data_IF_684928019303
#
_entry.id   IF_684928019303
#
_cell.length_a   1.000
_cell.length_b   1.000
_cell.length_c   1.000
_cell.angle_alpha   90.00
_cell.angle_beta   90.00
_cell.angle_gamma   90.00
#
_symmetry.space_group_name_H-M   'P 1'
#
loop_
_entity.id
_entity.type
_entity.pdbx_description
1 polymer ?
#
# COMPACT_ATOMS: atom_id res chain seq x y z
N UNK A 1 26.27 -4.12 -12.13
CA UNK A 1 24.93 -4.94 -11.53
C UNK A 1 24.48 -5.43 -12.88
N UNK A 2 23.91 -6.46 -13.39
CA UNK A 2 23.73 -7.30 -14.67
C UNK A 2 22.26 -7.60 -14.16
N UNK A 3 20.99 -7.52 -14.90
CA UNK A 3 20.02 -8.29 -14.36
C UNK A 3 19.19 -9.50 -15.77
N UNK A 4 20.07 -10.54 -15.45
CA UNK A 4 19.52 -11.91 -16.54
C UNK A 4 18.10 -12.61 -16.11
N UNK A 5 17.13 -12.23 -16.83
CA UNK A 5 15.98 -12.67 -16.73
C UNK A 5 15.12 -13.36 -17.62
N UNK A 6 14.30 -14.11 -17.15
CA UNK A 6 13.74 -14.82 -18.36
C UNK A 6 12.42 -14.26 -18.77
N UNK A 7 12.03 -13.04 -18.36
CA UNK A 7 11.02 -12.04 -19.37
C UNK A 7 10.95 -11.07 -17.84
N UNK A 8 10.64 -9.56 -19.12
CA UNK A 8 10.03 -8.41 -18.43
C UNK A 8 9.03 -7.83 -19.00
N UNK A 9 8.01 -7.50 -18.71
CA UNK A 9 7.58 -6.70 -19.25
C UNK A 9 6.99 -5.05 -18.86
N UNK A 10 7.00 -4.36 -19.45
CA UNK A 10 7.31 -2.42 -19.63
C UNK A 10 6.18 -2.45 -20.75
N UNK A 11 5.72 -1.62 -20.48
CA UNK A 11 4.35 -0.53 -21.47
C UNK A 11 3.45 -1.66 -22.36
N UNK A 12 3.00 -2.75 -21.83
CA UNK A 12 2.11 -3.89 -22.68
C UNK A 12 3.14 -4.24 -23.49
N UNK A 13 4.42 -4.16 -23.57
CA UNK A 13 4.92 -5.66 -24.25
C UNK A 13 5.96 -5.69 -22.73
N UNK A 14 6.30 -7.12 -23.74
CA UNK A 14 7.44 -8.17 -22.80
C UNK A 14 8.63 -8.11 -23.98
N UNK A 15 9.65 -8.67 -23.31
CA UNK A 15 10.56 -9.40 -23.91
C UNK A 15 10.56 -10.55 -24.89
N UNK A 16 9.81 -11.21 -24.49
CA UNK A 16 9.24 -12.88 -24.73
C UNK A 16 8.30 -12.50 -26.33
N UNK A 17 7.21 -11.61 -25.76
CA UNK A 17 6.56 -10.95 -27.34
C UNK A 17 7.25 -10.50 -28.19
N UNK A 18 8.19 -9.98 -28.03
CA UNK A 18 9.10 -9.36 -29.17
C UNK A 18 10.27 -10.47 -29.50
N UNK A 19 9.94 -11.35 -29.60
CA UNK A 19 11.07 -12.47 -29.47
C UNK A 19 13.16 -12.29 -29.23
N UNK A 20 12.65 -11.52 -28.05
CA UNK A 20 13.86 -11.27 -27.42
C UNK A 20 14.55 -11.78 -26.39
N UNK A 21 15.85 -11.61 -25.88
CA UNK A 21 16.49 -12.70 -24.45
C UNK A 21 16.77 -11.55 -23.89
N UNK A 22 16.79 -11.89 -22.60
CA UNK A 22 17.57 -11.19 -21.44
C UNK A 22 19.37 -12.09 -21.78
N UNK A 23 20.50 -11.36 -21.44
CA UNK A 23 21.38 -12.03 -21.36
C UNK A 23 22.86 -11.27 -20.12
N UNK A 24 24.08 -11.85 -20.34
CA UNK A 24 24.93 -11.21 -20.02
C UNK A 24 26.03 -10.71 -21.04
N UNK A 25 26.78 -9.26 -21.35
CA UNK A 25 27.84 -9.48 -22.27
C UNK A 25 28.79 -9.10 -21.54
N UNK A 26 28.78 -9.27 -20.23
CA UNK A 26 30.39 -8.77 -19.44
C UNK A 26 30.21 -10.40 -18.69
N UNK A 27 31.79 -10.16 -18.01
CA UNK A 27 31.41 -11.32 -16.85
C UNK A 27 31.04 -10.54 -15.81
N UNK A 28 30.48 -9.56 -15.40
CA UNK A 28 29.90 -9.06 -13.98
C UNK A 28 28.61 -10.07 -13.59
N UNK A 29 29.27 -10.25 -13.01
CA UNK A 29 28.13 -11.25 -11.86
C UNK A 29 27.55 -10.93 -10.82
N UNK A 30 27.93 -9.61 -10.34
CA UNK A 30 27.05 -8.91 -9.50
C UNK A 30 25.38 -8.24 -9.78
N UNK A 31 24.87 -8.92 -8.25
CA UNK A 31 23.58 -8.93 -8.08
C UNK A 31 23.18 -7.41 -7.76
N UNK A 32 22.07 -7.20 -8.70
CA UNK A 32 20.97 -5.80 -8.36
C UNK A 32 20.73 -5.24 -7.09
N UNK A 33 21.76 -4.97 -5.69
CA UNK A 33 21.31 -4.19 -4.68
C UNK A 33 21.69 -2.75 -4.33
N UNK A 34 21.43 -1.90 -3.73
CA UNK A 34 21.16 -0.28 -3.93
C UNK A 34 20.92 -0.09 -2.18
N UNK A 35 21.43 -0.88 -0.83
CA UNK A 35 20.83 -0.30 0.33
C UNK A 35 21.53 0.14 0.73
N UNK A 36 21.79 2.07 0.87
CA UNK A 36 22.44 2.79 1.18
C UNK A 36 21.20 3.92 2.29
N UNK A 37 21.82 3.95 3.52
CA UNK A 37 21.09 5.00 4.28
C UNK A 37 21.72 5.78 5.05
N UNK A 38 21.02 7.05 5.71
CA UNK A 38 21.55 7.84 6.52
C UNK A 38 20.46 8.07 7.39
N UNK A 39 21.07 8.03 8.51
CA UNK A 39 20.48 8.27 9.92
C UNK A 39 20.41 9.99 9.95
N UNK A 40 19.47 10.99 10.37
CA UNK A 40 19.06 11.94 10.67
C UNK A 40 19.84 12.06 12.38
N UNK A 41 20.55 13.06 12.86
CA UNK A 41 21.32 13.04 14.18
C UNK A 41 21.38 14.43 14.64
N UNK A 42 20.92 14.69 15.77
CA UNK A 42 21.28 15.81 16.67
C UNK A 42 22.67 16.16 16.46
N UNK A 43 22.85 17.44 16.92
CA UNK A 43 24.50 17.91 17.02
C UNK A 43 25.15 17.32 18.03
N UNK A 44 26.70 16.95 17.77
CA UNK A 44 27.06 16.73 19.06
C UNK A 44 27.83 18.17 19.46
N UNK A 45 28.21 17.82 21.03
CA UNK A 45 28.42 19.33 22.09
C UNK A 45 29.37 18.49 23.05
N UNK A 46 30.12 19.61 23.58
CA UNK A 46 31.01 19.56 25.15
C UNK A 46 30.25 18.60 26.27
N UNK A 47 28.89 18.28 26.20
CA UNK A 47 28.08 18.06 27.07
C UNK A 47 27.16 16.71 26.61
N UNK A 48 27.19 16.76 25.29
CA UNK A 48 26.46 15.56 24.45
C UNK A 48 27.51 14.98 23.70
N UNK A 49 28.08 13.71 24.56
CA UNK A 49 28.99 12.87 23.15
C UNK A 49 28.36 12.17 22.55
N UNK A 50 26.72 11.73 22.47
CA UNK A 50 26.56 10.69 21.86
C UNK A 50 25.35 11.25 21.12
N UNK A 51 25.03 11.15 20.04
CA UNK A 51 24.18 12.05 18.95
C UNK A 51 22.90 11.33 19.29
N UNK A 52 21.40 12.08 18.86
CA UNK A 52 20.54 11.75 18.81
C UNK A 52 19.87 11.27 17.87
N UNK A 53 19.35 9.81 17.24
CA UNK A 53 18.70 9.67 16.30
C UNK A 53 17.35 10.15 16.10
N UNK A 54 17.06 10.39 14.77
CA UNK A 54 15.11 11.00 14.85
C UNK A 54 14.74 10.25 13.32
N UNK A 55 15.67 9.37 12.49
CA UNK A 55 15.16 8.83 11.27
C UNK A 55 16.06 8.85 10.57
N UNK A 56 15.48 7.93 9.69
CA UNK A 56 16.59 7.18 8.40
C UNK A 56 16.12 7.47 7.18
N UNK A 57 17.07 8.05 6.34
CA UNK A 57 16.31 7.88 4.83
C UNK A 57 17.66 7.13 4.20
N UNK A 58 16.54 6.61 2.68
CA UNK A 58 17.42 6.03 1.49
C UNK A 58 18.49 7.28 0.92
N UNK A 59 19.36 6.45 0.71
CA UNK A 59 20.59 7.78 -0.39
C UNK A 59 20.47 7.56 -1.44
N UNK A 60 20.27 6.39 -2.01
CA UNK A 60 20.55 5.52 -3.11
C UNK A 60 19.33 5.20 -3.50
N UNK A 61 18.83 4.82 -5.00
CA UNK A 61 17.80 4.19 -5.81
C UNK A 61 18.14 3.39 -6.04
N UNK A 62 17.78 1.85 -6.72
CA UNK A 62 18.07 0.64 -7.27
C UNK A 62 18.34 1.03 -8.75
N UNK A 63 19.23 0.57 -9.25
CA UNK A 63 20.18 0.93 -11.10
C UNK A 63 20.61 -0.20 -10.77
N UNK A 64 20.34 -0.98 -12.34
CA UNK A 64 20.70 -1.46 -13.02
C UNK A 64 20.49 -2.22 -14.42
N UNK A 65 21.61 -2.70 -14.54
CA UNK A 65 21.40 -2.79 -16.84
C UNK A 65 20.91 -4.19 -16.51
N UNK A 66 20.07 -4.05 -17.99
CA UNK A 66 19.43 -5.13 -18.65
C UNK A 66 20.28 -5.32 -20.00
N UNK A 67 20.79 -6.45 -20.33
CA UNK A 67 21.33 -6.56 -21.56
C UNK A 67 20.15 -7.16 -22.47
N UNK A 68 19.87 -7.03 -23.18
CA UNK A 68 19.07 -7.69 -24.16
C UNK A 68 19.66 -8.00 -26.19
N UNK A 69 19.31 -9.08 -26.20
CA UNK A 69 19.40 -9.79 -27.69
C UNK A 69 17.95 -10.16 -28.44
N UNK A 70 18.47 -10.96 -29.30
CA UNK A 70 17.53 -11.54 -30.27
C UNK A 70 17.25 -12.36 -29.41
N UNK A 71 16.40 -13.30 -29.44
CA UNK A 71 16.24 -14.62 -29.35
C UNK A 71 17.01 -16.25 -29.47
N UNK A 72 17.90 -16.13 -28.99
CA UNK A 72 19.00 -17.24 -29.42
C UNK A 72 18.61 -18.77 -29.08
N UNK A 73 17.62 -19.06 -28.97
CA UNK A 73 16.98 -19.77 -29.26
C UNK A 73 16.24 -19.76 -30.41
N UNK A 74 16.14 -18.79 -30.85
CA UNK A 74 15.30 -18.86 -32.19
C UNK A 74 16.20 -18.46 -33.63
N UNK A 75 16.98 -17.92 -32.98
CA UNK A 75 18.32 -17.24 -34.17
C UNK A 75 19.59 -18.05 -33.76
N UNK A 76 20.13 -18.65 -34.41
CA UNK A 76 21.04 -19.69 -34.41
C UNK A 76 22.55 -19.32 -34.56
N UNK A 77 22.30 -18.83 -35.40
CA UNK A 77 23.74 -18.02 -36.32
C UNK A 77 24.17 -16.92 -35.91
N UNK A 78 25.02 -16.34 -36.19
CA UNK A 78 25.64 -15.01 -35.77
C UNK A 78 24.94 -13.79 -36.80
N UNK A 79 24.88 -14.29 -37.93
CA UNK A 79 23.72 -13.22 -38.59
C UNK A 79 22.15 -12.48 -38.37
N UNK A 80 22.18 -14.07 -38.02
CA UNK A 80 20.43 -13.98 -37.18
C UNK A 80 20.18 -12.72 -36.26
N UNK A 81 21.35 -12.79 -35.27
CA UNK A 81 21.48 -12.32 -34.07
C UNK A 81 21.23 -10.58 -34.33
N UNK A 82 22.37 -10.09 -35.11
CA UNK A 82 22.32 -8.66 -35.87
C UNK A 82 20.89 -8.10 -36.08
N UNK A 83 20.51 -6.94 -35.03
CA UNK A 83 19.49 -6.23 -35.42
C UNK A 83 19.93 -5.21 -36.59
N UNK A 84 18.68 -4.97 -37.64
CA UNK A 84 18.19 -3.96 -38.20
C UNK A 84 18.33 -2.73 -37.83
N UNK A 85 18.38 -1.83 -38.54
CA UNK A 85 17.89 -0.15 -37.76
C UNK A 85 16.55 -0.43 -37.21
N UNK A 86 15.69 -0.58 -38.33
CA UNK A 86 13.99 -0.96 -37.85
C UNK A 86 14.19 -1.74 -36.52
N UNK A 87 14.31 -2.83 -36.02
CA UNK A 87 14.49 -3.55 -34.99
C UNK A 87 14.77 -2.62 -34.06
N UNK A 88 16.25 -2.08 -33.73
CA UNK A 88 17.02 -1.68 -32.85
C UNK A 88 16.00 -0.41 -32.73
N UNK A 89 15.49 0.77 -33.67
CA UNK A 89 14.48 1.60 -33.18
C UNK A 89 13.20 1.54 -32.59
N UNK A 90 12.54 0.19 -33.39
CA UNK A 90 11.51 -0.42 -32.38
C UNK A 90 11.68 -0.61 -31.01
N UNK A 91 12.19 -0.84 -30.49
CA UNK A 91 13.22 -1.73 -29.38
C UNK A 91 13.48 -0.21 -28.23
N UNK A 92 14.30 0.37 -29.00
CA UNK A 92 14.59 1.95 -27.88
C UNK A 92 13.54 2.84 -27.53
N UNK A 93 12.49 3.14 -29.09
CA UNK A 93 11.07 3.33 -28.80
C UNK A 93 10.44 2.95 -27.55
N UNK A 94 10.59 1.67 -27.39
CA UNK A 94 9.29 1.23 -26.41
C UNK A 94 9.84 1.32 -25.24
N UNK A 95 11.68 1.28 -25.09
CA UNK A 95 12.09 1.37 -23.70
C UNK A 95 12.10 2.40 -23.05
N UNK A 96 12.40 3.68 -24.30
CA UNK A 96 12.13 4.99 -23.52
C UNK A 96 11.25 5.93 -23.96
N UNK A 97 10.09 5.61 -24.56
CA UNK A 97 8.71 6.83 -24.68
C UNK A 97 8.28 6.96 -22.91
N UNK A 98 8.22 6.26 -22.14
CA UNK A 98 7.63 6.97 -21.12
C UNK A 98 8.19 7.68 -20.78
N UNK A 99 7.65 9.06 -20.22
CA UNK A 99 8.43 9.91 -19.36
C UNK A 99 7.93 10.38 -18.47
N UNK A 100 7.97 9.19 -17.40
CA UNK A 100 7.59 9.08 -16.11
C UNK A 100 8.03 7.50 -15.64
N UNK A 101 7.85 7.56 -14.18
CA UNK A 101 8.06 6.50 -13.45
C UNK A 101 7.14 5.68 -14.33
N UNK A 102 7.36 4.47 -14.14
CA UNK A 102 6.44 3.33 -14.89
C UNK A 102 7.03 1.57 -14.13
N UNK A 103 5.77 0.64 -14.10
CA UNK A 103 6.29 -0.27 -13.35
C UNK A 103 7.12 -1.25 -14.37
N UNK A 104 7.81 -2.01 -14.27
CA UNK A 104 8.69 -3.21 -14.87
C UNK A 104 8.13 -4.32 -13.53
N UNK A 105 7.84 -5.19 -15.06
CA UNK A 105 7.12 -6.41 -13.94
C UNK A 105 8.52 -7.68 -14.55
N UNK A 106 9.16 -8.23 -13.97
CA UNK A 106 10.35 -9.09 -14.32
C UNK A 106 10.22 -10.68 -13.82
N UNK A 107 10.25 -11.47 -14.93
CA UNK A 107 10.26 -12.65 -14.21
C UNK A 107 12.00 -13.36 -14.08
N UNK A 108 11.99 -13.31 -13.06
CA UNK A 108 13.12 -14.28 -12.46
C UNK A 108 13.36 -15.68 -12.74
N UNK A 109 15.14 -15.66 -12.93
CA UNK A 109 14.80 -16.93 -13.64
C UNK A 109 15.05 -18.39 -12.82
N UNK A 110 14.19 -18.18 -11.66
CA UNK A 110 13.69 -18.95 -10.49
C UNK A 110 12.02 -18.85 -10.57
N UNK A 111 11.41 -18.06 -12.12
CA UNK A 111 10.18 -17.70 -12.31
C UNK A 111 9.44 -17.12 -10.75
N UNK A 112 9.84 -16.32 -10.73
CA UNK A 112 9.33 -15.57 -9.53
C UNK A 112 9.05 -14.22 -9.95
N UNK A 113 7.75 -13.15 -9.60
CA UNK A 113 7.06 -12.57 -10.00
C UNK A 113 7.83 -11.07 -9.54
N UNK A 114 8.67 -10.30 -10.12
CA UNK A 114 9.30 -8.96 -9.05
C UNK A 114 8.58 -7.77 -9.77
N UNK A 115 7.98 -6.94 -9.01
CA UNK A 115 7.71 -5.44 -10.08
C UNK A 115 8.88 -4.46 -9.57
N UNK A 116 9.26 -3.58 -10.59
CA UNK A 116 10.11 -2.02 -9.83
C UNK A 116 9.33 -1.02 -10.55
N UNK A 117 10.01 -0.15 -9.90
CA UNK A 117 8.99 1.67 -10.75
C UNK A 117 10.23 2.39 -11.27
N UNK A 118 10.13 2.64 -12.32
CA UNK A 118 11.32 3.32 -12.73
C UNK A 118 11.19 3.99 -14.21
N UNK A 119 12.37 4.29 -14.76
CA UNK A 119 12.72 4.58 -16.36
C UNK A 119 13.71 3.93 -16.99
N UNK A 120 14.08 3.61 -18.32
CA UNK A 120 15.25 3.41 -18.56
C UNK A 120 15.95 4.80 -18.91
N UNK A 121 17.28 5.12 -18.20
CA UNK A 121 17.77 5.94 -18.34
C UNK A 121 19.02 6.12 -19.29
N UNK A 122 19.26 4.70 -19.94
CA UNK A 122 19.59 5.17 -21.31
C UNK A 122 20.16 3.55 -22.02
N UNK A 123 19.92 3.78 -23.06
CA UNK A 123 19.82 2.51 -24.46
C UNK A 123 20.71 2.95 -24.98
N UNK A 124 22.19 2.02 -24.77
CA UNK A 124 22.96 2.02 -25.77
C UNK A 124 23.53 0.91 -26.65
N UNK A 125 24.03 0.21 -28.03
CA UNK A 125 24.22 -0.52 -28.85
C UNK A 125 25.15 -1.49 -28.12
N UNK A 126 24.89 -2.47 -28.06
CA UNK A 126 26.31 -3.56 -28.21
C UNK A 126 26.94 -3.86 -29.43
N UNK A 127 27.48 -3.40 -29.78
CA UNK A 127 28.10 -3.56 -31.05
C UNK A 127 29.29 -4.00 -31.19
N UNK A 128 30.17 -5.00 -32.13
CA UNK A 128 31.53 -5.37 -32.95
C UNK A 128 31.53 -5.05 -34.50
N UNK A 129 32.34 -3.98 -34.35
CA UNK A 129 32.92 -3.47 -35.79
C UNK A 129 31.82 -3.15 -36.66
N UNK A 130 30.73 -2.11 -35.71
CA UNK A 130 29.84 -1.48 -36.09
C UNK A 130 28.70 -2.16 -36.68
N UNK A 131 28.40 -3.67 -36.32
CA UNK A 131 26.86 -4.12 -36.57
C UNK A 131 26.86 -4.33 -35.08
N UNK A 132 25.35 -4.29 -34.34
CA UNK A 132 24.11 -4.05 -33.31
C UNK A 132 24.36 -5.83 -33.22
N UNK A 133 24.70 -6.03 -32.12
CA UNK A 133 24.14 -7.71 -31.61
C UNK A 133 23.02 -7.53 -30.40
N UNK A 134 23.53 -6.10 -30.08
CA UNK A 134 22.36 -6.83 -28.66
C UNK A 134 22.22 -5.19 -28.31
N UNK A 135 21.68 -5.06 -26.90
CA UNK A 135 21.10 -3.26 -26.25
C UNK A 135 21.42 -3.61 -24.68
N UNK A 136 21.94 -2.61 -24.30
CA UNK A 136 22.89 -2.59 -23.29
C UNK A 136 22.12 -1.33 -22.24
N UNK A 137 20.88 -1.71 -21.31
CA UNK A 137 19.95 -0.84 -20.96
C UNK A 137 19.94 -0.82 -19.75
N UNK A 138 20.11 0.61 -18.73
CA UNK A 138 20.19 1.03 -17.47
C UNK A 138 18.82 1.56 -17.23
N UNK A 139 18.17 0.80 -16.01
CA UNK A 139 17.15 0.92 -15.58
C UNK A 139 17.45 1.26 -14.41
N UNK A 140 16.62 2.76 -14.21
CA UNK A 140 17.26 4.04 -12.52
C UNK A 140 15.70 3.33 -11.90
N UNK A 141 15.65 3.01 -11.05
CA UNK A 141 14.20 2.84 -10.36
C UNK A 141 14.44 4.15 -9.50
N UNK A 142 12.42 4.31 -8.90
CA UNK A 142 12.82 5.53 -7.66
C UNK A 142 12.57 5.49 -6.38
N UNK A 143 12.89 4.02 -5.92
CA UNK A 143 13.41 3.58 -4.61
C UNK A 143 14.42 2.14 -4.72
N UNK A 144 14.94 2.16 -3.46
CA UNK A 144 15.97 0.88 -3.45
C UNK A 144 15.04 0.06 -3.46
N UNK A 145 13.74 -0.63 -3.41
CA UNK A 145 13.17 -1.74 -3.35
C UNK A 145 12.52 -1.62 -4.85
N UNK A 146 12.88 -3.29 -5.03
CA UNK A 146 11.53 -3.92 -6.03
C UNK A 146 10.31 -4.76 -4.72
N UNK A 147 9.45 -4.56 -5.56
CA UNK A 147 8.22 -5.25 -4.78
C UNK A 147 7.65 -6.62 -5.22
N UNK A 148 6.80 -7.05 -4.38
CA UNK A 148 6.48 -8.63 -4.90
C UNK A 148 4.87 -8.15 -4.41
N UNK A 149 3.39 -8.01 -5.56
CA UNK A 149 2.37 -7.79 -5.32
C UNK A 149 2.13 -9.09 -4.80
N UNK A 150 1.04 -8.62 -3.61
CA UNK A 150 -0.27 -9.73 -3.33
C UNK A 150 -1.44 -9.23 -3.30
N UNK A 151 -2.07 -10.18 -3.67
CA UNK A 151 -3.78 -10.13 -3.74
C UNK A 151 -4.45 -10.94 -3.11
N UNK A 152 -5.62 -10.18 -2.12
CA UNK A 152 -6.34 -11.33 -1.36
C UNK A 152 -8.40 -10.64 -1.53
N UNK A 153 -8.91 -11.75 -1.68
CA UNK A 153 -10.51 -11.36 -2.01
C UNK A 153 -11.41 -11.65 -0.37
N UNK A 154 -12.38 -10.91 -0.19
CA UNK A 154 -12.68 -11.14 0.64
C UNK A 154 -14.44 -11.08 0.87
N UNK A 155 -15.19 -11.93 0.73
CA UNK A 155 -16.41 -11.44 1.25
C UNK A 155 -16.71 -11.71 2.55
N UNK A 156 -17.80 -10.18 2.71
CA UNK A 156 -18.37 -9.91 3.91
C UNK A 156 -19.55 -9.52 3.53
N UNK A 157 -20.27 -10.54 5.00
CA UNK A 157 -21.88 -10.72 5.10
C UNK A 157 -21.94 -10.52 6.46
N UNK A 158 -22.74 -8.98 6.64
CA UNK A 158 -22.70 -7.69 7.67
C UNK A 158 -21.24 -7.58 8.79
N UNK A 159 -20.60 -8.65 9.21
CA UNK A 159 -19.68 -9.07 9.90
C UNK A 159 -18.70 -10.16 9.79
N UNK A 160 -17.47 -9.83 9.20
CA UNK A 160 -15.94 -10.77 9.50
C UNK A 160 -14.45 -10.40 10.19
N UNK A 161 -14.00 -11.00 10.57
CA UNK A 161 -13.28 -11.09 10.74
C UNK A 161 -11.98 -11.83 9.67
N UNK A 162 -11.14 -11.19 9.56
CA UNK A 162 -9.68 -11.63 8.24
C UNK A 162 -8.30 -11.25 8.58
N UNK A 163 -7.51 -11.67 7.79
CA UNK A 163 -5.98 -11.84 8.48
C UNK A 163 -5.28 -11.40 7.05
N UNK A 164 -4.09 -10.31 7.01
CA UNK A 164 -3.42 -9.84 5.87
C UNK A 164 -1.91 -9.81 6.63
N UNK A 165 -1.30 -10.76 6.12
CA UNK A 165 -0.02 -10.73 6.55
C UNK A 165 1.03 -9.85 5.41
N UNK A 166 1.75 -9.27 6.05
CA UNK A 166 2.67 -7.98 5.12
C UNK A 166 4.32 -8.86 5.99
N UNK A 167 5.30 -9.33 4.98
CA UNK A 167 5.83 -10.07 5.29
C UNK A 167 7.23 -9.10 4.05
N UNK A 168 6.64 -8.10 4.24
CA UNK A 168 8.25 -7.05 3.77
C UNK A 168 9.09 -6.79 4.43
N UNK A 169 10.42 -6.09 3.46
CA UNK A 169 11.66 -6.12 3.83
C UNK A 169 11.74 -4.94 5.20
N UNK A 170 10.84 -3.79 5.07
CA UNK A 170 10.63 -2.88 5.36
C UNK A 170 9.89 -2.95 7.33
N UNK A 171 10.35 -3.97 8.05
CA UNK A 171 9.71 -4.04 9.19
C UNK A 171 8.75 -3.18 10.34
N UNK A 172 9.96 -1.94 9.85
CA UNK A 172 9.31 -0.92 10.58
C UNK A 172 8.77 0.36 9.80
N UNK A 173 8.38 -0.32 8.49
CA UNK A 173 7.58 0.50 7.87
C UNK A 173 5.95 0.13 7.47
N UNK A 174 5.21 0.75 6.62
CA UNK A 174 4.29 0.44 6.57
C UNK A 174 3.86 0.17 5.10
N UNK A 175 2.82 -0.94 4.81
CA UNK A 175 2.38 -1.20 3.55
C UNK A 175 1.35 -0.88 3.41
N UNK A 176 0.78 0.07 2.63
CA UNK A 176 -0.72 0.66 2.13
C UNK A 176 -1.39 -0.02 1.04
N UNK A 177 -2.59 -0.79 1.38
CA UNK A 177 -3.05 -1.82 0.02
C UNK A 177 -4.23 -0.82 -0.80
N UNK A 178 -4.24 -0.71 -1.90
CA UNK A 178 -5.14 -0.50 -3.08
C UNK A 178 -6.43 -1.25 -2.41
N UNK A 179 -7.54 -1.15 -1.99
CA UNK A 179 -9.22 -1.78 -2.02
C UNK A 179 -10.33 -1.33 -2.94
N UNK A 180 -10.63 -2.79 -3.57
CA UNK A 180 -11.49 -2.36 -4.28
C UNK A 180 -13.14 -2.76 -3.62
N UNK A 181 -13.71 -1.99 -3.30
CA UNK A 181 -14.85 -2.26 -2.38
C UNK A 181 -16.29 -2.32 -3.33
N UNK A 182 -16.77 -3.50 -3.39
CA UNK A 182 -17.77 -4.06 -4.16
C UNK A 182 -18.79 -3.95 -3.59
N UNK A 183 -20.23 -3.04 -2.81
CA UNK A 183 -20.78 -2.75 -1.89
C UNK A 183 -22.48 -3.89 -3.03
N UNK A 184 -23.01 -4.97 -2.03
CA UNK A 184 -24.21 -5.35 -2.30
C UNK A 184 -25.15 -4.63 -1.48
N UNK A 185 -25.09 -3.85 -0.70
CA UNK A 185 -25.96 -2.76 -0.36
C UNK A 185 -25.67 -1.42 -0.10
N UNK A 186 -26.80 -0.80 -0.34
CA UNK A 186 -26.59 0.45 0.33
C UNK A 186 -26.53 1.28 2.30
N UNK A 187 -25.27 0.87 2.14
CA UNK A 187 -25.15 1.15 4.01
C UNK A 187 -24.07 1.72 4.40
N UNK A 188 -23.34 1.99 5.79
CA UNK A 188 -22.42 2.91 5.96
C UNK A 188 -21.78 1.43 6.94
N UNK A 189 -20.28 1.46 5.85
CA UNK A 189 -19.29 -0.12 6.79
C UNK A 189 -18.09 0.60 7.13
N UNK A 190 -17.89 -0.16 8.35
CA UNK A 190 -16.54 0.32 8.65
C UNK A 190 -15.12 -0.89 8.76
N UNK A 191 -13.98 -0.52 8.77
CA UNK A 191 -12.99 -1.34 8.87
C UNK A 191 -11.87 -1.00 9.97
N UNK A 192 -12.10 -1.61 10.92
CA UNK A 192 -11.06 -1.78 12.22
C UNK A 192 -9.75 -2.97 12.08
N UNK A 193 -8.68 -2.06 12.08
CA UNK A 193 -7.23 -2.69 12.13
C UNK A 193 -7.05 -2.81 13.18
N UNK A 194 -7.36 -4.20 13.83
CA UNK A 194 -7.18 -4.95 15.35
C UNK A 194 -5.45 -4.37 15.70
N UNK A 195 -4.68 -4.29 14.70
CA UNK A 195 -3.24 -4.64 14.82
C UNK A 195 -2.70 -3.15 14.66
N UNK A 196 -3.33 -2.20 14.13
CA UNK A 196 -2.50 -0.72 14.07
C UNK A 196 -3.95 0.07 14.98
N UNK A 197 -4.27 -0.44 15.78
CA UNK A 197 -5.30 -0.10 16.96
C UNK A 197 -5.00 0.57 18.23
N UNK A 198 -5.23 1.04 19.13
CA UNK A 198 -4.82 0.85 20.94
C UNK A 198 -6.17 0.26 21.21
N UNK A 199 -6.40 -1.20 21.47
CA UNK A 199 -7.77 -1.09 22.45
C UNK A 199 -7.61 -0.74 23.82
N UNK A 200 -8.35 0.15 24.62
CA UNK A 200 -8.77 0.65 25.16
C UNK A 200 -9.22 0.42 26.68
N UNK A 201 -10.57 -0.45 26.15
CA UNK A 201 -10.94 -0.96 27.19
C UNK A 201 -12.31 -2.02 26.02
N UNK A 202 -12.26 -3.51 26.07
CA UNK A 202 -13.04 -4.05 26.15
C UNK A 202 -13.96 -5.13 26.94
N UNK A 203 -15.59 -4.70 26.92
CA UNK A 203 -16.21 -5.28 28.03
C UNK A 203 -17.79 -6.06 27.11
N UNK A 204 -18.53 -6.20 27.91
CA UNK A 204 -20.03 -6.32 27.89
C UNK A 204 -21.34 -5.52 27.87
N UNK A 205 -21.96 -5.45 26.58
CA UNK A 205 -23.26 -4.26 26.72
C UNK A 205 -24.58 -5.22 26.78
N UNK A 206 -25.57 -4.95 27.76
CA UNK A 206 -27.22 -5.55 26.98
C UNK A 206 -27.36 -4.98 25.72
N UNK A 207 -27.43 -6.02 24.84
CA UNK A 207 -28.35 -5.40 23.51
C UNK A 207 -29.40 -4.93 24.12
N UNK A 208 -30.40 -3.76 23.48
CA UNK A 208 -31.83 -2.95 23.67
C UNK A 208 -32.47 -3.66 22.12
N UNK A 209 -33.50 -3.66 22.18
CA UNK A 209 -34.56 -3.31 21.54
C UNK A 209 -34.42 -2.78 19.99
N UNK A 210 -33.59 -1.75 20.06
CA UNK A 210 -32.88 -0.98 18.95
C UNK A 210 -31.33 -0.65 19.12
N UNK A 211 -30.65 -0.10 17.80
CA UNK A 211 -29.45 0.30 17.74
C UNK A 211 -28.91 1.66 18.60
N UNK A 212 -29.88 2.54 18.59
CA UNK A 212 -29.98 3.60 19.40
C UNK A 212 -30.20 3.51 20.84
N UNK A 213 -30.91 2.36 21.53
CA UNK A 213 -30.94 2.52 22.91
C UNK A 213 -30.13 2.22 23.23
N UNK A 214 -29.26 0.46 22.35
CA UNK A 214 -27.83 0.51 22.87
C UNK A 214 -27.25 1.59 22.52
N UNK A 215 -26.73 2.28 21.68
CA UNK A 215 -25.78 3.56 21.68
C UNK A 215 -25.73 4.17 22.97
N UNK A 216 -26.90 4.43 23.21
CA UNK A 216 -26.98 5.46 24.35
C UNK A 216 -26.37 4.69 26.03
N UNK A 217 -26.66 3.26 26.07
CA UNK A 217 -25.73 2.65 26.55
C UNK A 217 -23.95 2.17 26.32
N UNK A 218 -23.70 2.22 25.34
CA UNK A 218 -22.56 2.40 24.69
C UNK A 218 -22.09 3.90 25.15
N UNK A 219 -22.55 5.42 25.23
CA UNK A 219 -22.28 6.57 25.60
C UNK A 219 -21.86 6.67 26.99
N UNK A 220 -23.00 6.16 28.23
CA UNK A 220 -22.32 6.02 29.14
C UNK A 220 -21.36 5.12 29.18
N UNK A 221 -21.06 3.73 28.78
CA UNK A 221 -19.49 3.42 28.80
C UNK A 221 -18.37 4.25 28.94
N UNK A 222 -18.56 4.81 27.40
CA UNK A 222 -17.81 6.26 27.13
C UNK A 222 -17.49 7.01 28.01
N UNK A 223 -18.31 7.78 28.69
CA UNK A 223 -18.69 8.22 29.78
C UNK A 223 -17.66 7.83 31.00
N UNK A 224 -18.21 6.58 31.42
CA UNK A 224 -17.54 6.19 33.14
C UNK A 224 -15.95 5.89 32.31
N UNK A 225 -15.39 5.56 31.40
CA UNK A 225 -14.28 5.55 30.86
C UNK A 225 -13.54 7.10 30.59
N UNK A 226 -13.78 7.79 30.67
CA UNK A 226 -13.60 9.20 30.43
C UNK A 226 -13.27 9.97 32.05
N UNK A 227 -14.58 9.52 32.84
CA UNK A 227 -14.15 9.80 34.04
C UNK A 227 -13.08 9.13 34.98
N UNK A 228 -13.03 7.84 34.60
CA UNK A 228 -11.87 7.22 35.25
C UNK A 228 -10.61 7.39 35.18
N UNK A 229 -10.33 8.63 33.92
CA UNK A 229 -9.09 8.36 33.38
C UNK A 229 -8.47 9.71 33.13
N UNK A 230 -9.60 10.42 33.92
CA UNK A 230 -9.72 11.83 34.42
C UNK A 230 -9.58 13.28 33.05
N UNK A 231 -10.21 12.49 32.03
CA UNK A 231 -10.28 13.56 30.93
C UNK A 231 -11.60 13.96 30.71
N UNK A 232 -11.39 14.81 29.72
CA UNK A 232 -12.90 15.53 29.45
C UNK A 232 -13.42 14.55 27.90
N UNK A 233 -14.35 14.62 27.63
CA UNK A 233 -15.07 14.25 26.69
C UNK A 233 -15.66 15.34 26.10
N UNK A 234 -15.52 14.77 24.35
CA UNK A 234 -16.03 15.49 23.47
C UNK A 234 -16.76 15.00 22.35
N UNK A 235 -17.96 15.26 21.71
CA UNK A 235 -18.22 14.20 21.36
C UNK A 235 -18.29 14.75 19.50
N UNK A 236 -17.82 14.01 19.01
CA UNK A 236 -18.14 14.29 17.26
C UNK A 236 -19.69 14.40 16.74
N UNK A 237 -20.17 15.45 16.39
CA UNK A 237 -21.47 16.17 16.15
C UNK A 237 -21.61 16.29 14.66
N UNK A 238 -22.42 15.97 14.34
CA UNK A 238 -23.19 15.48 12.74
C UNK A 238 -23.29 17.50 12.71
N UNK A 239 -23.98 17.65 11.16
CA UNK A 239 -25.01 19.13 10.55
C UNK A 239 -26.00 19.49 11.65
N UNK A 240 -26.58 18.45 12.38
CA UNK A 240 -27.96 18.96 12.83
C UNK A 240 -27.57 19.15 14.43
N UNK A 241 -26.56 19.15 15.08
CA UNK A 241 -25.89 19.19 16.26
C UNK A 241 -26.41 17.89 17.27
N UNK A 242 -26.46 16.46 16.59
CA UNK A 242 -26.71 15.84 17.59
C UNK A 242 -25.23 15.17 17.60
N UNK A 243 -25.24 14.08 18.14
CA UNK A 243 -23.92 12.94 18.49
C UNK A 243 -24.09 12.19 17.42
N UNK A 244 -22.88 12.70 16.49
CA UNK A 244 -23.05 11.76 15.51
C UNK A 244 -22.82 10.03 15.55
N UNK A 245 -23.81 9.44 15.01
CA UNK A 245 -23.56 7.88 15.09
C UNK A 245 -23.31 7.31 13.68
N UNK A 246 -22.24 6.49 13.65
CA UNK A 246 -21.67 5.65 12.44
C UNK A 246 -21.98 4.11 12.94
N UNK A 247 -22.04 3.62 11.11
CA UNK A 247 -22.47 2.54 10.76
C UNK A 247 -24.26 1.77 11.48
N UNK A 248 -24.92 2.69 11.26
CA UNK A 248 -26.54 1.80 11.73
C UNK A 248 -25.87 2.05 13.41
N UNK A 249 -26.18 2.97 13.84
CA UNK A 249 -26.56 3.19 15.53
C UNK A 249 -25.16 2.34 16.20
N UNK A 250 -24.37 2.11 15.35
CA UNK A 250 -23.40 0.56 16.04
C UNK A 250 -21.85 1.50 16.96
N UNK A 251 -21.69 2.49 16.44
CA UNK A 251 -20.52 3.27 16.43
C UNK A 251 -20.12 4.67 17.02
N UNK A 252 -19.47 5.29 17.82
CA UNK A 252 -19.39 6.58 17.88
C UNK A 252 -17.91 7.26 17.71
N UNK A 253 -18.17 8.17 17.66
CA UNK A 253 -16.36 8.73 17.35
C UNK A 253 -16.73 9.76 18.63
N UNK A 254 -14.91 10.11 19.31
CA UNK A 254 -15.22 11.52 20.28
C UNK A 254 -13.75 11.78 20.97
N UNK A 255 -13.67 12.78 21.26
CA UNK A 255 -12.56 13.29 21.50
C UNK A 255 -12.46 13.29 23.22
N UNK A 256 -10.81 12.40 23.58
CA UNK A 256 -10.61 12.74 25.10
C UNK A 256 -9.52 13.77 25.52
N UNK A 257 -9.65 14.73 26.08
CA UNK A 257 -8.37 15.58 26.46
C UNK A 257 -7.98 15.83 28.15
N UNK A 258 -6.58 15.13 27.91
CA UNK A 258 -6.16 14.63 29.38
C UNK A 258 -5.87 15.92 30.08
N UNK A 259 -5.39 15.55 31.27
CA UNK A 259 -5.31 16.84 32.03
C UNK A 259 -3.65 17.41 31.57
N UNK A 260 -3.22 17.27 30.85
CA UNK A 260 -2.20 18.22 29.98
C UNK A 260 -2.28 19.38 28.73
N UNK A 261 -4.15 18.75 28.61
CA UNK A 261 -4.57 19.40 27.29
C UNK A 261 -4.31 18.78 25.88
N UNK A 262 -3.73 17.47 25.80
CA UNK A 262 -3.45 17.11 24.85
C UNK A 262 -4.73 16.31 24.14
N UNK A 263 -5.69 17.07 23.45
CA UNK A 263 -6.94 16.40 22.70
C UNK A 263 -6.51 15.07 21.52
N UNK A 264 -7.34 14.06 21.66
CA UNK A 264 -7.07 12.81 20.76
C UNK A 264 -8.23 12.67 20.58
N UNK A 265 -8.29 11.95 18.82
CA UNK A 265 -9.72 11.22 18.47
C UNK A 265 -9.77 10.05 19.06
N UNK A 266 -10.82 9.20 19.07
CA UNK A 266 -11.15 8.05 19.70
C UNK A 266 -12.11 7.42 19.08
N UNK A 267 -12.49 6.00 18.91
CA UNK A 267 -14.10 5.50 18.91
C UNK A 267 -14.67 4.43 19.53
N UNK A 268 -15.87 4.18 19.50
CA UNK A 268 -16.26 3.14 20.34
C UNK A 268 -17.34 2.35 19.30
N UNK A 269 -17.50 0.81 19.64
CA UNK A 269 -18.43 0.51 18.62
C UNK A 269 -19.01 -0.61 19.75
N UNK A 270 -19.95 -1.27 19.31
CA UNK A 270 -20.23 -3.04 19.59
C UNK A 270 -20.81 -3.82 18.65
N UNK A 271 -20.55 -4.92 18.93
CA UNK A 271 -20.65 -6.34 17.97
C UNK A 271 -21.85 -6.95 18.34
N UNK A 272 -22.29 -7.68 17.86
CA UNK A 272 -23.77 -8.81 17.71
C UNK A 272 -24.34 -9.34 18.95
N UNK A 273 -23.19 -9.94 19.72
CA UNK A 273 -22.66 -10.65 20.57
C UNK A 273 -22.99 -9.64 22.18
N UNK A 274 -22.97 -8.12 21.68
CA UNK A 274 -22.90 -7.73 23.18
C UNK A 274 -21.29 -7.04 23.32
N UNK A 275 -20.56 -7.50 22.80
CA UNK A 275 -19.04 -7.11 23.43
C UNK A 275 -18.85 -5.62 23.01
N UNK A 276 -18.42 -4.62 23.08
CA UNK A 276 -17.66 -3.28 23.00
C UNK A 276 -16.61 -3.25 23.18
N UNK A 277 -16.13 -2.25 22.25
CA UNK A 277 -14.85 -2.00 22.54
C UNK A 277 -14.32 -0.23 22.41
N UNK A 278 -13.77 0.16 23.42
CA UNK A 278 -13.41 1.69 23.29
C UNK A 278 -11.61 1.61 22.50
N UNK A 279 -11.16 2.04 22.03
CA UNK A 279 -10.14 2.28 20.89
C UNK A 279 -9.57 3.38 20.40
N UNK A 280 -8.61 3.55 19.91
CA UNK A 280 -7.76 5.05 19.17
C UNK A 280 -6.95 4.02 18.25
N UNK A 281 -7.32 5.27 16.81
CA UNK A 281 -6.96 4.93 15.71
C UNK A 281 -7.17 3.20 14.92
N UNK A 282 -6.58 2.98 14.16
CA UNK A 282 -7.11 1.83 13.12
C UNK A 282 -8.38 2.31 12.51
N UNK A 283 -9.31 2.94 12.97
CA UNK A 283 -10.46 2.51 12.26
C UNK A 283 -11.17 3.74 10.72
N UNK A 284 -11.15 3.35 10.13
CA UNK A 284 -11.84 3.38 8.64
C UNK A 284 -13.50 3.28 8.50
N UNK A 285 -14.48 4.31 7.81
CA UNK A 285 -15.62 4.27 7.84
C UNK A 285 -15.83 5.14 6.55
N UNK A 286 -17.14 4.57 6.20
CA UNK A 286 -17.64 4.80 4.87
C UNK A 286 -18.91 4.92 4.63
N UNK A 287 -19.86 5.78 3.94
CA UNK A 287 -21.05 5.76 3.13
C UNK A 287 -20.85 4.63 2.10
N UNK A 288 -21.22 3.51 1.46
CA UNK A 288 -21.70 3.39 0.07
C UNK A 288 -22.78 2.96 -0.11
N UNK A 289 -22.84 3.01 -1.93
CA UNK A 289 -23.87 2.66 -2.36
C UNK A 289 -24.14 1.58 -3.05
N UNK A 290 -25.26 0.46 -3.22
CA UNK A 290 -25.59 -0.27 -4.17
C UNK A 290 -24.49 -1.06 -5.29
N UNK A 291 -23.92 -1.32 -5.79
CA UNK A 291 -23.84 -1.49 -7.02
C UNK A 291 -22.79 -0.41 -7.76
N UNK A 292 -22.43 0.52 -6.74
CA UNK A 292 -21.65 1.10 -6.88
C UNK A 292 -19.95 0.88 -6.43
N UNK A 293 -18.95 0.28 -7.09
CA UNK A 293 -17.82 0.46 -6.92
C UNK A 293 -17.01 1.97 -6.31
N UNK A 294 -16.29 1.55 -5.29
CA UNK A 294 -15.50 2.30 -4.34
C UNK A 294 -14.10 2.09 -4.64
N UNK A 295 -12.93 2.48 -4.69
CA UNK A 295 -11.12 2.24 -4.72
C UNK A 295 -10.88 3.37 -3.35
N UNK A 296 -10.38 2.71 -2.69
CA UNK A 296 -9.51 2.96 -1.33
C UNK A 296 -7.98 3.13 -1.86
N UNK A 297 -7.72 3.87 -2.34
CA UNK A 297 -5.81 3.99 -2.23
C UNK A 297 -5.52 4.49 -1.28
N UNK A 298 -4.78 4.05 -0.15
CA UNK A 298 -4.61 3.99 0.93
C UNK A 298 -3.23 4.54 1.25
N UNK A 299 -1.99 4.66 -0.45
CA UNK A 299 -0.88 5.11 -0.22
C UNK A 299 -1.33 6.49 -0.15
N UNK A 300 -2.14 6.88 -1.86
CA UNK A 300 -2.60 8.16 -1.85
C UNK A 300 -3.17 8.64 -1.16
N UNK A 301 -3.86 8.25 -0.04
CA UNK A 301 -5.10 8.82 0.68
C UNK A 301 -6.40 9.69 0.16
N UNK A 302 -6.74 8.70 -0.76
CA UNK A 302 -7.80 9.29 -1.70
C UNK A 302 -9.10 7.86 -2.01
N UNK A 303 -10.09 8.79 -2.15
CA UNK A 303 -10.88 7.31 -2.73
C UNK A 303 -11.42 8.01 -4.22
N UNK A 304 -11.59 6.56 -5.17
CA UNK A 304 -12.06 6.72 -6.21
C UNK A 304 -13.24 5.96 -6.70
N UNK A 305 -13.81 6.50 -8.19
CA UNK A 305 -15.36 5.73 -8.66
C UNK A 305 -14.34 4.29 -9.50
N UNK A 306 -15.19 3.51 -10.09
CA UNK A 306 -14.75 2.77 -10.89
C UNK A 306 -14.53 3.57 -12.28
N UNK A 307 -14.59 4.96 -12.89
CA UNK A 307 -14.03 5.15 -13.79
C UNK A 307 -12.18 6.24 -12.90
N UNK A 308 -12.00 6.03 -12.13
CA UNK A 308 -10.70 6.67 -11.43
C UNK A 308 -10.96 7.84 -11.46
N UNK A 309 -12.05 8.55 -10.69
CA UNK A 309 -12.39 9.96 -10.76
C UNK A 309 -12.06 10.05 -9.31
N UNK A 310 -11.62 11.30 -8.60
CA UNK A 310 -11.33 11.62 -7.27
C UNK A 310 -13.20 11.69 -6.54
N UNK A 311 -13.66 10.96 -5.67
CA UNK A 311 -14.19 11.23 -4.36
C UNK A 311 -14.25 11.81 -3.64
N UNK A 312 -15.30 12.91 -3.69
CA UNK A 312 -15.12 13.83 -1.96
C UNK A 312 -15.79 13.43 -1.20
N UNK A 313 -14.95 13.34 0.12
CA UNK A 313 -15.54 12.93 1.24
C UNK A 313 -17.10 12.83 1.94
N UNK A 314 -17.67 14.10 2.02
CA UNK A 314 -18.65 14.30 2.10
C UNK A 314 -19.68 13.21 1.57
N UNK A 315 -19.66 12.98 0.08
CA UNK A 315 -20.64 12.28 -0.83
C UNK A 315 -20.33 10.30 -0.56
N UNK A 316 -19.32 10.34 0.52
CA UNK A 316 -19.46 8.65 0.94
C UNK A 316 -19.60 8.96 2.86
N UNK A 317 -20.03 9.83 3.39
CA UNK A 317 -20.30 10.22 4.99
C UNK A 317 -19.48 10.38 5.66
N UNK A 318 -17.97 11.02 5.04
CA UNK A 318 -17.34 11.40 6.08
C UNK A 318 -17.64 12.62 6.45
N UNK A 319 -17.52 13.63 7.29
CA UNK A 319 -17.70 14.64 7.57
C UNK A 319 -16.80 15.67 8.25
N UNK A 320 -15.79 14.73 9.15
CA UNK A 320 -14.94 15.01 9.83
C UNK A 320 -13.41 14.26 9.26
N UNK A 321 -12.88 15.15 7.91
CA UNK A 321 -11.40 15.09 7.68
C UNK A 321 -10.41 15.03 8.64
N UNK A 322 -10.58 15.33 9.43
CA UNK A 322 -9.29 15.81 10.80
C UNK A 322 -8.72 14.55 11.17
N UNK A 323 -8.98 13.36 11.00
CA UNK A 323 -8.60 12.28 11.12
C UNK A 323 -8.77 10.89 10.45
N UNK A 324 -9.11 10.96 9.11
CA UNK A 324 -9.18 9.63 8.27
C UNK A 324 -7.85 8.82 8.81
N UNK A 325 -8.58 7.44 9.12
CA UNK A 325 -7.77 6.34 8.99
C UNK A 325 -6.98 6.07 7.80
N UNK A 326 -6.24 5.71 6.98
CA UNK A 326 -6.20 5.78 5.76
C UNK A 326 -5.23 4.16 6.29
N UNK A 327 -6.38 2.33 5.64
CA UNK A 327 -5.77 1.41 6.27
C UNK A 327 -4.33 1.05 5.38
N UNK A 328 -3.54 0.55 6.65
CA UNK A 328 -1.83 0.44 6.32
C UNK A 328 -1.97 -0.95 7.20
N UNK A 329 -1.05 -1.79 6.31
CA UNK A 329 -0.41 -3.18 7.19
C UNK A 329 1.00 -2.90 7.60
N UNK A 330 0.99 -3.54 9.06
CA UNK A 330 2.13 -3.20 9.93
C UNK A 330 3.07 -4.77 9.32
N UNK A 331 4.21 -5.06 9.57
CA UNK A 331 5.05 -6.35 9.14
C UNK A 331 4.95 -7.36 10.22
N UNK A 332 4.22 -8.30 9.64
CA UNK A 332 3.63 -9.44 10.69
C UNK A 332 2.14 -9.67 9.59
N UNK A 333 1.33 -10.19 10.97
CA UNK A 333 -0.10 -10.24 10.29
C UNK A 333 -0.68 -9.28 11.50
N UNK A 334 -1.86 -8.71 9.72
CA UNK A 334 -2.70 -7.82 10.37
C UNK A 334 -3.89 -8.67 10.56
N UNK A 335 -4.35 -8.01 11.51
CA UNK A 335 -6.15 -8.83 12.13
C UNK A 335 -7.01 -7.54 11.44
N UNK A 336 -8.05 -8.11 10.90
CA UNK A 336 -9.26 -6.79 10.65
C UNK A 336 -10.14 -7.50 10.87
N UNK A 337 -11.35 -6.48 11.31
CA UNK A 337 -12.33 -6.32 11.32
C UNK A 337 -13.34 -5.48 10.74
N UNK A 338 -14.68 -6.25 9.78
CA UNK A 338 -14.79 -5.27 8.71
C UNK A 338 -16.56 -5.89 8.96
N UNK A 339 -17.25 -4.66 9.21
CA UNK A 339 -18.94 -4.51 8.71
C UNK A 339 -19.21 -4.12 7.59
N UNK A 340 -20.26 -4.49 7.39
CA UNK A 340 -21.15 -4.22 5.85
C UNK A 340 -21.28 -5.92 4.93
N UNK A 341 -21.99 -5.39 3.73
CA UNK A 341 -22.31 -6.42 2.74
C UNK A 341 -21.60 -6.40 1.79
N UNK A 342 -20.57 -6.70 1.26
CA UNK A 342 -19.80 -6.22 0.15
C UNK A 342 -18.41 -7.12 -0.33
N UNK A 343 -17.91 -7.02 -1.22
CA UNK A 343 -16.85 -8.12 -2.04
C UNK A 343 -16.08 -7.06 -1.93
N UNK A 344 -14.71 -7.11 -1.22
CA UNK A 344 -13.43 -6.59 -0.70
C UNK A 344 -12.17 -7.35 -2.35
N UNK A 345 -11.44 -6.28 -3.13
CA UNK A 345 -10.65 -7.31 -3.89
C UNK A 345 -9.25 -6.28 -3.12
N UNK A 346 -8.62 -6.84 -2.47
CA UNK A 346 -7.25 -6.03 -1.76
C UNK A 346 -5.68 -6.50 -2.27
N UNK A 347 -5.09 -5.64 -3.23
CA UNK A 347 -4.01 -5.53 -3.46
C UNK A 347 -2.67 -4.27 -2.59
N UNK A 348 -1.59 -5.03 -2.19
CA UNK A 348 -0.90 -4.57 -1.75
C UNK A 348 0.29 -5.23 -2.20
N UNK A 349 1.55 -3.96 -2.45
CA UNK A 349 3.08 -4.00 -2.63
C UNK A 349 4.12 -3.56 -1.81
N UNK A 350 4.48 -5.37 -1.72
CA UNK A 350 5.47 -5.40 -0.28
C UNK A 350 6.71 -5.24 -0.86
N UNK A 351 7.59 -3.89 -0.41
CA UNK A 351 8.89 -3.65 -0.76
C UNK A 351 9.47 -4.95 -0.25
N UNK A 352 11.03 -5.41 -1.15
CA UNK A 352 11.98 -6.11 -0.76
C UNK A 352 13.66 -5.42 -1.43
N UNK A 353 14.29 -5.78 -0.36
CA UNK A 353 15.48 -5.59 -0.63
C UNK A 353 16.47 -6.51 -1.55
N UNK A 354 15.91 -7.73 -1.94
CA UNK A 354 16.43 -8.29 -2.95
C UNK A 354 16.06 -9.52 -3.14
N UNK A 355 14.69 -9.04 -4.03
CA UNK A 355 13.65 -9.71 -4.76
C UNK A 355 14.55 -10.50 -6.37
N UNK A 356 15.56 -9.47 -6.78
CA UNK A 356 16.07 -9.94 -7.75
C UNK A 356 17.30 -10.70 -8.07
N UNK A 357 17.51 -11.41 -6.71
CA UNK A 357 18.96 -12.52 -6.30
C UNK A 357 17.90 -13.72 -6.29
#
# INVERSE_FOLDING_TARGET
MILVCKDFSYDDNSLLKQNLSSVNFDDDTSLPSSIKREMEVSELNPFRNEATGFGMKYTETLTFEIHITKNYEINTSQEELEFTPEEYESIVSWLSSSNKNSWITVTTQGNETVKLKGYFSSITPYENWGICYGLRCEFKCNSPFSYVEKNDQQTITRSKNFMLENTSSEKYGYVYPVINIRPAATEQIYFHNLSDSKILETNNITLQSSNKLTLELLKTKIENYAKTNRCSLDYVYGKDKQVMSICNDTAILFYLTDAFGVKNKYGAYYIENGQYYIFQGGFFYCQVQRDLDLKLDCGNLSLYDELNRPVVFERVGIEHEDNIYWIRLLHGHNTFRVYGNMTLDITYLEPRKGALI
#
